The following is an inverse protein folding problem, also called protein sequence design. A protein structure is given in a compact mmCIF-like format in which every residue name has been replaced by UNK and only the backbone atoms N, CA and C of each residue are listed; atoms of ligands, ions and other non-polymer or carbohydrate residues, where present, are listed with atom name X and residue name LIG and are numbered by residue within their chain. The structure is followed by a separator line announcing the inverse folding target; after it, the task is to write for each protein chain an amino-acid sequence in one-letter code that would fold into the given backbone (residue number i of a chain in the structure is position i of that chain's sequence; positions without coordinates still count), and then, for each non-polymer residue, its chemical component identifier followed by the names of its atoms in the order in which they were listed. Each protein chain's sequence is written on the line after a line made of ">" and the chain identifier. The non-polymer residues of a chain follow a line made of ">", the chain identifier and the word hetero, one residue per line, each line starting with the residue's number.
data_IF_099076736957
#
_entry.id   IF_099076736957
#
_cell.length_a   1.000
_cell.length_b   1.000
_cell.length_c   1.000
_cell.angle_alpha   90.00
_cell.angle_beta   90.00
_cell.angle_gamma   90.00
#
_symmetry.space_group_name_H-M   'P 1'
#
loop_
_entity.id
_entity.type
_entity.pdbx_description
1 polymer ?
#
# COMPACT_ATOMS: atom_id res chain seq x y z
N UNK A 1 -56.41 -5.51 16.29
CA UNK A 1 -56.48 -5.90 14.61
C UNK A 1 -55.51 -4.34 13.61
N UNK A 2 -54.14 -4.31 13.77
CA UNK A 2 -53.95 -3.31 13.25
C UNK A 2 -52.61 -3.75 12.45
N UNK A 3 -52.48 -3.30 10.93
CA UNK A 3 -52.01 -3.76 10.11
C UNK A 3 -50.34 -3.32 9.74
N UNK A 4 -49.59 -4.58 9.06
CA UNK A 4 -48.28 -4.41 8.78
C UNK A 4 -48.20 -3.46 8.00
N UNK A 5 -47.31 -2.46 8.19
CA UNK A 5 -46.41 -1.58 7.11
C UNK A 5 -45.02 -2.44 7.00
N UNK A 6 -44.89 -2.95 5.82
CA UNK A 6 -43.19 -3.47 5.48
C UNK A 6 -42.93 -2.28 4.58
N UNK A 7 -42.26 -1.44 4.87
CA UNK A 7 -41.20 -0.44 3.96
C UNK A 7 -39.99 -0.98 3.70
N UNK A 8 -40.08 -1.37 2.24
CA UNK A 8 -38.56 -1.58 1.88
C UNK A 8 -38.00 -0.29 1.76
N UNK A 9 -36.78 0.15 1.89
CA UNK A 9 -35.73 0.78 1.41
C UNK A 9 -34.80 0.33 0.45
N UNK A 10 -34.73 0.65 -0.81
CA UNK A 10 -33.65 0.66 -1.77
C UNK A 10 -32.14 0.86 -1.19
N UNK A 11 -31.01 0.10 -1.72
CA UNK A 11 -29.62 0.00 -1.64
C UNK A 11 -29.42 1.23 -2.65
N UNK A 12 -28.78 1.69 -2.63
CA UNK A 12 -27.69 2.76 -3.33
C UNK A 12 -26.34 2.58 -3.36
N UNK A 13 -25.71 1.69 -3.98
CA UNK A 13 -24.59 1.18 -4.16
C UNK A 13 -24.22 3.05 -4.76
N UNK A 14 -23.18 3.64 -4.19
CA UNK A 14 -22.63 4.73 -4.45
C UNK A 14 -20.90 4.86 -4.44
N UNK A 15 -20.27 4.17 -4.68
CA UNK A 15 -18.43 3.90 -5.50
C UNK A 15 -18.32 5.15 -5.90
N UNK A 16 -18.13 5.97 -5.88
CA UNK A 16 -16.94 7.26 -6.52
C UNK A 16 -15.61 6.53 -6.75
N UNK A 17 -15.52 5.75 -7.59
CA UNK A 17 -13.52 5.51 -8.38
C UNK A 17 -13.26 6.95 -8.59
N UNK A 18 -12.64 7.47 -8.04
CA UNK A 18 -11.76 8.45 -8.12
C UNK A 18 -10.40 8.46 -9.61
N UNK A 19 -11.22 8.28 -10.90
CA UNK A 19 -10.08 7.82 -11.92
C UNK A 19 -9.07 9.15 -12.09
N UNK A 20 -7.88 9.01 -11.41
CA UNK A 20 -7.05 9.78 -11.38
C UNK A 20 -6.15 9.39 -13.25
N UNK A 21 -6.29 10.74 -13.81
CA UNK A 21 -6.08 11.14 -15.34
C UNK A 21 -4.15 11.20 -14.96
N UNK A 22 -3.67 10.18 -15.40
CA UNK A 22 -2.20 9.94 -15.98
C UNK A 22 -2.12 10.66 -17.60
N UNK A 23 -1.95 12.04 -17.57
CA UNK A 23 -1.58 12.89 -19.21
C UNK A 23 0.31 13.52 -18.83
N UNK A 24 0.45 12.26 -19.96
CA UNK A 24 2.11 12.23 -20.41
C UNK A 24 2.35 13.22 -21.00
N UNK A 25 2.87 14.59 -20.14
CA UNK A 25 3.24 15.60 -21.31
C UNK A 25 4.67 15.70 -21.97
N UNK A 26 4.53 15.34 -23.45
CA UNK A 26 5.51 15.56 -24.09
C UNK A 26 6.10 17.27 -24.09
N UNK A 27 7.54 17.18 -23.86
CA UNK A 27 7.97 18.64 -24.14
C UNK A 27 8.10 18.90 -25.65
N UNK A 28 7.44 19.90 -26.08
CA UNK A 28 7.38 20.83 -26.95
C UNK A 28 7.41 22.40 -26.98
N UNK A 29 8.63 23.10 -26.98
CA UNK A 29 8.31 24.35 -27.06
C UNK A 29 7.76 24.96 -28.03
N UNK A 30 7.46 26.62 -28.17
CA UNK A 30 6.84 26.97 -29.32
C UNK A 30 7.79 27.97 -30.09
N UNK A 31 7.51 27.99 -31.47
CA UNK A 31 7.82 28.74 -32.39
C UNK A 31 7.06 28.83 -33.59
N UNK A 32 6.85 30.33 -33.83
CA UNK A 32 5.82 31.32 -34.44
C UNK A 32 6.27 31.03 -36.15
N UNK A 33 5.11 31.03 -37.23
CA UNK A 33 5.24 31.01 -38.23
C UNK A 33 6.13 31.66 -39.18
N UNK A 34 6.75 31.33 -40.28
CA UNK A 34 7.25 31.81 -41.31
C UNK A 34 7.99 31.27 -42.96
N UNK A 35 7.11 31.28 -44.02
CA UNK A 35 7.59 30.78 -45.02
C UNK A 35 7.74 29.89 -45.42
N UNK A 36 7.35 29.18 -46.54
CA UNK A 36 7.68 28.21 -47.49
C UNK A 36 8.78 29.05 -48.61
N UNK A 37 9.72 28.22 -49.48
CA UNK A 37 9.64 27.96 -50.88
C UNK A 37 9.98 26.65 -51.13
N UNK A 38 9.29 26.09 -51.97
CA UNK A 38 9.16 24.62 -52.24
C UNK A 38 10.19 24.54 -53.26
N UNK A 39 11.59 23.28 -53.26
CA UNK A 39 12.01 22.90 -54.79
C UNK A 39 12.32 21.48 -54.00
N UNK A 40 12.69 20.52 -54.37
CA UNK A 40 12.04 18.99 -55.69
C UNK A 40 12.52 17.89 -55.30
N UNK A 41 11.62 16.60 -56.16
CA UNK A 41 12.00 15.75 -56.16
C UNK A 41 13.58 15.39 -56.70
N UNK A 42 13.96 14.31 -55.83
CA UNK A 42 14.76 13.18 -56.32
C UNK A 42 14.22 11.64 -55.66
N UNK A 43 14.56 11.14 -56.62
CA UNK A 43 14.28 9.37 -56.25
C UNK A 43 15.72 8.70 -55.68
N UNK A 44 14.82 7.29 -55.08
CA UNK A 44 15.34 5.85 -55.49
C UNK A 44 16.38 5.45 -54.31
N UNK A 45 16.25 4.59 -53.25
CA UNK A 45 16.92 3.35 -52.99
C UNK A 45 17.88 2.75 -54.40
N UNK A 46 18.75 2.24 -53.07
CA UNK A 46 18.90 0.63 -53.09
C UNK A 46 19.67 0.88 -51.54
N UNK A 47 19.66 -0.79 -51.49
CA UNK A 47 20.34 -1.84 -50.43
C UNK A 47 21.44 -2.29 -49.94
N UNK A 48 22.45 -2.33 -49.29
CA UNK A 48 22.55 -3.79 -48.76
C UNK A 48 23.51 -3.54 -47.03
N UNK A 49 22.60 -4.39 -46.43
CA UNK A 49 23.67 -4.48 -44.96
C UNK A 49 24.83 -5.81 -45.03
N UNK A 50 25.07 -5.84 -43.89
CA UNK A 50 25.03 -5.84 -42.57
C UNK A 50 26.73 -5.68 -41.68
N UNK A 51 26.50 -5.06 -40.74
CA UNK A 51 28.02 -4.73 -40.01
C UNK A 51 27.64 -4.76 -38.33
N UNK A 52 27.50 -5.77 -37.78
CA UNK A 52 27.90 -5.89 -36.39
C UNK A 52 29.58 -6.53 -36.25
N UNK A 53 30.15 -6.17 -35.25
CA UNK A 53 30.50 -6.65 -34.18
C UNK A 53 30.34 -5.47 -32.56
N UNK A 54 30.14 -5.60 -31.74
CA UNK A 54 30.82 -4.08 -30.80
C UNK A 54 30.06 -4.69 -29.13
N UNK A 55 30.88 -5.85 -28.82
CA UNK A 55 30.55 -6.21 -27.54
C UNK A 55 30.45 -5.49 -26.36
N UNK A 56 29.20 -5.02 -25.50
CA UNK A 56 29.31 -4.64 -24.12
C UNK A 56 28.43 -5.55 -23.43
N UNK A 57 29.48 -6.31 -22.50
CA UNK A 57 29.11 -7.35 -21.51
C UNK A 57 28.17 -6.15 -20.68
N UNK A 58 27.94 -6.63 -19.57
CA UNK A 58 27.66 -6.60 -17.94
C UNK A 58 26.69 -6.36 -17.52
N UNK A 59 25.70 -6.49 -17.74
CA UNK A 59 24.80 -6.65 -16.26
C UNK A 59 23.88 -7.99 -16.22
N UNK A 60 24.61 -8.71 -16.22
CA UNK A 60 23.51 -10.21 -16.05
C UNK A 60 22.81 -9.92 -14.46
N UNK A 61 21.24 -9.57 -14.39
CA UNK A 61 20.44 -10.03 -13.78
C UNK A 61 20.20 -11.28 -13.51
N UNK A 62 20.84 -11.68 -12.04
CA UNK A 62 21.43 -13.00 -11.31
C UNK A 62 19.59 -13.72 -11.71
N UNK A 63 19.34 -14.59 -12.18
CA UNK A 63 18.31 -15.80 -12.32
C UNK A 63 17.36 -15.89 -10.94
N UNK A 64 16.75 -14.89 -10.78
CA UNK A 64 15.28 -14.81 -9.61
C UNK A 64 15.44 -16.75 -9.35
N UNK A 65 15.70 -16.86 -8.03
CA UNK A 65 15.17 -18.22 -7.47
C UNK A 65 13.56 -18.79 -7.71
N UNK A 66 13.51 -19.71 -7.84
CA UNK A 66 11.75 -19.90 -8.72
C UNK A 66 10.91 -19.27 -7.68
N UNK A 67 10.14 -19.52 -8.47
CA UNK A 67 8.30 -18.67 -7.66
C UNK A 67 7.96 -20.15 -7.10
N UNK A 68 8.17 -20.24 -5.60
CA UNK A 68 7.38 -21.20 -4.91
C UNK A 68 7.10 -21.14 -3.26
N UNK A 69 6.70 -22.39 -2.61
CA UNK A 69 6.21 -22.35 -1.23
C UNK A 69 7.18 -22.66 -0.93
N UNK A 70 8.05 -21.55 0.06
CA UNK A 70 9.37 -21.77 0.84
C UNK A 70 9.42 -22.68 1.43
N UNK A 71 10.67 -23.24 1.85
CA UNK A 71 11.24 -24.58 2.36
C UNK A 71 11.02 -24.19 4.63
N UNK A 72 10.87 -22.68 4.91
CA UNK A 72 10.52 -22.49 6.05
C UNK A 72 10.01 -20.89 5.78
N UNK A 73 9.00 -20.84 6.30
CA UNK A 73 8.57 -19.58 6.19
C UNK A 73 9.27 -18.12 7.10
N UNK A 74 9.21 -17.09 6.79
CA UNK A 74 10.40 -16.03 7.42
C UNK A 74 8.98 -15.16 8.07
N UNK A 75 9.12 -14.59 9.27
CA UNK A 75 8.88 -13.72 10.09
C UNK A 75 9.09 -12.15 9.74
N UNK A 76 8.57 -11.18 8.62
CA UNK A 76 8.99 -9.95 8.09
C UNK A 76 8.25 -9.05 9.14
N UNK A 77 7.15 -9.47 9.95
CA UNK A 77 6.93 -8.20 11.26
C UNK A 77 6.11 -8.50 12.13
N UNK A 78 6.38 -7.90 13.64
CA UNK A 78 5.59 -8.88 14.49
C UNK A 78 5.41 -7.40 15.79
N UNK A 79 4.72 -8.08 16.38
CA UNK A 79 4.42 -6.77 17.57
C UNK A 79 3.28 -7.64 18.39
N UNK A 80 2.91 -7.48 19.78
CA UNK A 80 2.54 -7.43 20.89
C UNK A 80 0.95 -6.73 20.91
N UNK A 81 -0.23 -7.39 21.44
CA UNK A 81 -1.48 -6.67 21.61
C UNK A 81 -2.01 -7.35 22.25
N UNK A 82 -3.40 -6.82 23.17
CA UNK A 82 -4.44 -7.78 23.68
C UNK A 82 -5.59 -8.02 23.00
N UNK A 83 -5.31 -9.34 22.59
CA UNK A 83 -6.85 -9.27 21.38
C UNK A 83 -8.40 -10.15 21.68
N UNK A 84 -8.46 -9.75 22.98
CA UNK A 84 -9.62 -10.65 23.62
C UNK A 84 -9.63 -9.54 24.54
N UNK A 85 -9.39 -8.57 24.83
CA UNK A 85 -9.53 -7.57 26.25
C UNK A 85 -9.10 -8.19 27.52
N UNK A 86 -8.31 -9.43 27.56
CA UNK A 86 -8.31 -10.12 29.18
C UNK A 86 -7.35 -9.58 29.85
N UNK A 87 -6.38 -8.52 29.18
CA UNK A 87 -4.84 -7.57 30.01
C UNK A 87 -3.58 -8.44 29.71
N UNK A 88 -4.18 -9.68 28.73
CA UNK A 88 -2.34 -10.51 28.40
C UNK A 88 -2.67 -10.54 26.64
N UNK A 89 -1.17 -10.16 26.72
CA UNK A 89 -0.80 -9.54 25.23
C UNK A 89 -0.34 -11.07 24.71
N UNK A 90 -1.31 -11.00 23.56
CA UNK A 90 -1.06 -11.98 22.18
C UNK A 90 -0.01 -11.43 20.97
N UNK A 91 0.64 -12.42 20.49
CA UNK A 91 1.98 -12.37 19.36
C UNK A 91 1.19 -12.49 17.71
N UNK A 92 1.17 -11.23 17.30
CA UNK A 92 0.65 -11.30 16.12
C UNK A 92 2.05 -11.13 15.22
N UNK A 93 2.31 -12.17 14.24
CA UNK A 93 3.67 -12.33 13.22
C UNK A 93 2.76 -12.36 11.62
N UNK A 94 3.46 -11.11 10.82
CA UNK A 94 3.63 -11.30 9.45
C UNK A 94 4.45 -11.97 8.70
N UNK A 95 3.99 -13.16 8.41
CA UNK A 95 4.96 -14.44 7.31
C UNK A 95 5.11 -14.24 6.26
N UNK A 96 6.23 -14.46 5.71
CA UNK A 96 6.65 -14.64 4.28
C UNK A 96 6.18 -15.66 4.11
N UNK A 97 5.48 -16.18 3.10
CA UNK A 97 5.38 -17.55 3.02
C UNK A 97 5.45 -18.21 1.60
N UNK A 98 5.58 -17.10 0.55
CA UNK A 98 5.91 -17.68 -0.92
C UNK A 98 6.58 -16.92 -1.46
N UNK A 99 7.18 -17.06 -2.50
CA UNK A 99 7.88 -16.33 -3.62
C UNK A 99 8.99 -16.30 -3.42
N UNK A 100 9.83 -14.89 -4.02
CA UNK A 100 11.38 -14.38 -4.37
C UNK A 100 11.60 -13.60 -3.44
N UNK A 101 13.52 -13.46 -3.13
CA UNK A 101 14.19 -12.53 -2.86
C UNK A 101 14.49 -12.00 -3.87
N UNK A 102 14.35 -9.96 -4.42
CA UNK A 102 14.83 -9.62 -4.87
C UNK A 102 15.54 -8.09 -4.45
N UNK A 103 16.66 -8.28 -5.53
CA UNK A 103 17.43 -7.34 -5.18
C UNK A 103 17.65 -5.94 -6.10
N UNK A 104 16.89 -4.54 -5.87
CA UNK A 104 17.41 -3.35 -6.78
C UNK A 104 18.63 -3.00 -6.32
N UNK A 105 19.66 -3.13 -7.43
CA UNK A 105 20.71 -2.52 -7.35
C UNK A 105 20.86 -0.95 -8.44
N UNK A 106 19.77 -1.03 -8.69
CA UNK A 106 19.80 0.59 -9.03
C UNK A 106 19.57 1.77 -8.55
N UNK A 107 20.33 2.79 -8.13
CA UNK A 107 19.78 3.90 -7.02
C UNK A 107 18.55 4.66 -7.38
N UNK A 108 17.66 4.25 -6.48
CA UNK A 108 16.18 4.77 -6.42
C UNK A 108 15.40 4.48 -5.38
N UNK A 109 14.10 5.26 -5.34
CA UNK A 109 13.04 4.68 -4.06
C UNK A 109 12.80 3.54 -3.94
N UNK A 110 13.12 2.60 -5.04
CA UNK A 110 13.10 1.09 -4.61
C UNK A 110 14.35 0.56 -4.60
N UNK A 111 15.51 1.03 -4.37
CA UNK A 111 16.46 0.58 -4.30
C UNK A 111 17.19 -1.11 -2.78
N UNK A 112 17.44 -1.62 -2.84
CA UNK A 112 18.11 -2.68 -1.68
C UNK A 112 16.95 -3.95 -2.15
N UNK A 113 17.34 -4.71 -0.95
CA UNK A 113 16.76 -6.35 -0.94
C UNK A 113 15.36 -6.50 -0.66
N UNK A 114 14.70 -6.83 -1.26
CA UNK A 114 13.56 -7.37 -0.59
C UNK A 114 13.20 -8.46 -0.79
N UNK A 115 11.76 -9.04 -0.03
CA UNK A 115 11.14 -10.12 0.02
C UNK A 115 9.29 -9.84 -0.75
N UNK A 116 8.98 -10.70 -2.23
CA UNK A 116 7.67 -10.46 -3.02
C UNK A 116 7.42 -11.69 -3.16
N UNK A 117 5.71 -11.81 -3.00
CA UNK A 117 5.33 -12.62 -2.98
C UNK A 117 3.91 -12.85 -2.14
N UNK A 118 4.13 -13.66 -1.61
CA UNK A 118 2.57 -13.93 -0.31
C UNK A 118 3.09 -14.38 0.98
N UNK A 119 2.47 -13.50 1.84
CA UNK A 119 2.21 -12.99 3.20
C UNK A 119 0.97 -13.14 3.88
N UNK A 120 0.94 -14.06 5.09
CA UNK A 120 0.18 -14.20 6.33
C UNK A 120 -0.03 -13.46 7.23
N UNK A 121 -0.89 -12.82 7.98
CA UNK A 121 -0.66 -12.40 9.09
C UNK A 121 -1.53 -13.50 10.24
N UNK A 122 -0.78 -13.85 11.43
CA UNK A 122 -0.84 -15.21 12.35
C UNK A 122 -0.68 -14.37 13.60
N UNK A 123 -2.12 -14.64 14.18
CA UNK A 123 -2.21 -14.46 15.69
C UNK A 123 -1.93 -15.78 17.07
N UNK A 124 -1.26 -15.05 17.80
CA UNK A 124 -0.65 -16.51 18.77
C UNK A 124 -1.04 -16.06 19.93
N UNK A 125 -1.53 -17.29 20.85
CA UNK A 125 -1.25 -16.95 22.66
C UNK A 125 0.17 -17.34 22.89
N UNK A 126 -0.05 -16.66 24.23
CA UNK A 126 1.59 -16.97 24.65
C UNK A 126 2.31 -18.10 24.96
N UNK A 127 1.51 -19.10 24.60
CA UNK A 127 1.94 -20.47 24.39
C UNK A 127 2.39 -21.00 23.61
N UNK A 128 2.32 -20.30 22.51
CA UNK A 128 2.68 -20.54 21.11
C UNK A 128 1.62 -21.06 20.30
N UNK A 129 0.09 -21.89 20.47
CA UNK A 129 -1.06 -22.04 19.86
C UNK A 129 -1.49 -20.85 18.84
N UNK A 130 -1.52 -20.95 17.86
CA UNK A 130 -2.43 -20.10 16.76
C UNK A 130 -3.34 -20.02 17.28
N UNK A 131 -4.03 -18.84 16.76
CA UNK A 131 -5.46 -18.66 17.89
C UNK A 131 -5.96 -17.99 16.46
N UNK A 132 -5.68 -17.25 14.71
CA UNK A 132 -6.41 -17.08 13.66
C UNK A 132 -5.06 -16.61 12.76
N UNK A 133 -5.10 -16.86 11.42
CA UNK A 133 -4.59 -16.78 10.40
C UNK A 133 -5.51 -15.94 9.29
N UNK A 134 -4.91 -14.76 8.53
CA UNK A 134 -5.12 -14.15 7.82
C UNK A 134 -4.32 -13.94 6.37
N UNK A 135 -4.73 -14.61 5.15
CA UNK A 135 -3.72 -14.35 4.12
C UNK A 135 -3.73 -12.24 3.60
N UNK A 136 -2.67 -11.82 4.07
CA UNK A 136 -2.67 -10.76 4.13
C UNK A 136 -2.58 -9.76 2.66
N UNK A 137 -2.26 -10.83 1.90
CA UNK A 137 -2.38 -10.33 0.16
C UNK A 137 -4.05 -10.15 -0.50
N UNK A 138 -4.62 -10.49 0.73
CA UNK A 138 -6.56 -10.41 0.25
C UNK A 138 -6.50 -8.67 0.70
N UNK A 139 -5.90 -8.42 1.80
CA UNK A 139 -6.51 -6.66 1.98
C UNK A 139 -5.84 -5.37 0.83
N UNK A 140 -4.69 -6.44 -0.17
CA UNK A 140 -4.42 -5.91 -1.23
C UNK A 140 -5.08 -6.16 -2.65
N UNK A 141 -6.12 -6.55 -2.53
CA UNK A 141 -7.14 -7.49 -3.76
C UNK A 141 -5.71 -8.49 -4.38
N UNK A 142 -5.24 -9.30 -3.16
CA UNK A 142 -4.57 -10.73 -3.36
C UNK A 142 -3.50 -10.47 -3.74
N UNK A 143 -3.38 -9.33 -4.98
CA UNK A 143 -1.81 -9.51 -5.68
C UNK A 143 -0.61 -9.49 -4.77
N UNK A 144 0.86 -9.27 -5.38
CA UNK A 144 2.08 -9.83 -4.75
C UNK A 144 2.10 -8.74 -3.97
N UNK A 145 3.06 -8.85 -2.51
CA UNK A 145 3.30 -8.01 -1.43
C UNK A 145 4.94 -7.68 -1.33
N UNK A 146 4.94 -6.66 -1.23
CA UNK A 146 6.73 -6.93 -1.27
C UNK A 146 7.15 -6.22 0.51
N UNK A 147 7.99 -6.48 1.48
CA UNK A 147 9.04 -5.67 2.24
C UNK A 147 10.43 -5.64 2.28
N UNK A 148 10.73 -5.20 2.80
CA UNK A 148 12.08 -5.16 2.66
C UNK A 148 12.95 -6.05 3.73
N UNK A 149 14.31 -7.00 2.40
CA UNK A 149 14.72 -7.76 3.75
C UNK A 149 15.65 -7.49 4.58
N UNK A 150 15.07 -7.15 6.14
CA UNK A 150 15.22 -7.01 7.01
C UNK A 150 15.27 -7.56 8.19
N UNK A 151 15.28 -7.26 9.45
CA UNK A 151 14.94 -8.19 10.61
C UNK A 151 13.56 -7.64 10.84
N UNK A 152 12.38 -8.13 11.34
CA UNK A 152 11.29 -7.99 11.75
C UNK A 152 10.82 -6.45 12.29
N UNK A 153 9.98 -6.15 11.02
CA UNK A 153 9.40 -4.70 11.30
C UNK A 153 8.29 -4.81 12.78
N UNK A 154 8.50 -3.81 13.78
CA UNK A 154 7.37 -3.74 14.69
C UNK A 154 6.04 -3.59 14.58
N UNK A 155 5.41 -4.14 14.58
CA UNK A 155 3.77 -3.68 14.04
C UNK A 155 3.52 -2.32 14.86
N UNK A 156 2.27 -2.10 14.81
CA UNK A 156 2.18 -0.57 15.84
C UNK A 156 0.22 -0.50 16.04
N UNK A 157 -0.17 -0.79 16.79
CA UNK A 157 -1.54 -0.91 17.69
C UNK A 157 -2.15 0.46 17.79
N UNK A 158 -2.94 0.59 17.92
CA UNK A 158 -3.91 1.54 18.45
C UNK A 158 -5.48 0.99 18.39
N UNK A 159 -6.82 1.67 18.29
CA UNK A 159 -7.98 1.50 18.33
C UNK A 159 -8.56 2.66 17.48
N UNK A 160 -8.54 2.38 16.53
CA UNK A 160 -9.66 3.45 15.76
C UNK A 160 -11.28 3.41 15.31
N UNK A 161 -11.56 1.73 15.27
CA UNK A 161 -12.61 2.04 15.12
C UNK A 161 -13.77 1.56 16.85
N UNK A 162 -13.44 1.72 17.75
CA UNK A 162 -13.83 1.87 19.65
C UNK A 162 -14.31 0.60 19.93
N UNK A 163 -14.26 -0.52 18.86
CA UNK A 163 -14.21 -1.63 19.43
C UNK A 163 -13.52 -2.73 20.61
N UNK A 164 -12.36 -2.05 21.32
CA UNK A 164 -11.55 -2.63 22.06
C UNK A 164 -10.39 -3.52 21.43
N UNK A 165 -11.19 -4.28 20.52
CA UNK A 165 -9.96 -4.83 19.62
C UNK A 165 -8.75 -4.13 19.10
N UNK A 166 -7.10 -4.87 18.82
CA UNK A 166 -6.31 -3.86 18.44
C UNK A 166 -6.40 -3.98 16.89
N UNK A 167 -6.48 -2.67 16.29
CA UNK A 167 -6.20 -2.32 15.18
C UNK A 167 -4.80 -1.94 14.31
N UNK A 168 -4.29 -1.98 13.28
CA UNK A 168 -2.89 -1.70 12.62
C UNK A 168 -2.97 -1.42 11.25
N UNK A 169 -2.06 -0.73 11.37
CA UNK A 169 -1.70 -0.70 9.70
C UNK A 169 -1.14 -1.03 8.69
N UNK A 170 -0.99 -2.05 7.80
CA UNK A 170 0.54 -2.35 7.22
C UNK A 170 0.42 -1.63 5.71
N UNK A 171 1.63 -1.42 5.47
CA UNK A 171 1.95 -0.32 4.15
C UNK A 171 2.71 -1.17 2.93
N UNK A 172 2.24 -0.70 2.20
CA UNK A 172 2.78 -1.43 0.81
C UNK A 172 3.58 0.18 -0.16
N UNK A 173 4.54 -0.09 -0.40
CA UNK A 173 5.56 1.18 -1.22
C UNK A 173 4.59 1.58 -2.33
N UNK A 174 4.12 2.35 -2.36
CA UNK A 174 3.23 3.38 -3.43
C UNK A 174 3.78 4.18 -4.44
N UNK A 175 4.87 4.90 -3.75
CA UNK A 175 5.60 5.63 -4.36
C UNK A 175 6.88 6.42 -3.76
N UNK A 176 7.12 7.52 -4.13
CA UNK A 176 8.27 8.31 -3.76
C UNK A 176 7.61 9.23 -2.36
N UNK A 177 6.91 9.35 -2.50
CA UNK A 177 6.14 10.05 -1.63
C UNK A 177 5.34 9.48 -0.97
N UNK A 178 5.36 8.15 -0.20
CA UNK A 178 4.33 7.76 0.40
C UNK A 178 4.06 5.99 -0.01
N UNK A 179 2.81 5.52 0.77
CA UNK A 179 3.11 4.17 0.82
C UNK A 179 1.39 4.38 0.59
N UNK A 180 0.37 2.92 0.29
CA UNK A 180 -1.06 2.64 0.44
C UNK A 180 -0.70 2.09 1.40
N UNK A 181 -1.75 2.19 2.17
CA UNK A 181 -1.94 1.03 3.75
C UNK A 181 -3.42 0.32 3.42
N UNK A 182 -3.14 -0.49 4.01
CA UNK A 182 -4.53 -1.41 4.60
C UNK A 182 -4.44 -1.15 6.46
N UNK A 183 -5.52 -1.14 6.56
CA UNK A 183 -6.17 -1.09 8.18
C UNK A 183 -6.74 -2.02 8.52
N UNK A 184 -6.00 -2.95 9.16
CA UNK A 184 -6.71 -4.28 9.90
C UNK A 184 -7.31 -4.05 11.65
N UNK A 185 -7.85 -5.13 11.56
CA UNK A 185 -8.18 -5.44 13.15
C UNK A 185 -7.68 -6.53 13.09
N UNK A 186 -7.39 -7.24 14.58
CA UNK A 186 -7.32 -8.52 15.25
C UNK A 186 -8.09 -8.65 16.58
N UNK A 187 -8.86 -9.73 16.63
CA UNK A 187 -9.14 -9.95 17.43
C UNK A 187 -9.80 -11.73 17.59
N UNK A 188 -10.64 -12.38 18.74
CA UNK A 188 -10.56 -13.55 19.38
C UNK A 188 -11.30 -14.39 17.89
N UNK A 189 -12.18 -13.76 16.98
CA UNK A 189 -12.81 -14.13 16.49
C UNK A 189 -12.03 -14.05 15.03
N UNK A 190 -10.88 -13.46 15.13
CA UNK A 190 -10.01 -13.46 13.52
C UNK A 190 -9.45 -11.98 13.18
N UNK A 191 -9.01 -11.99 11.78
CA UNK A 191 -8.94 -10.67 11.22
C UNK A 191 -10.15 -10.30 10.77
N UNK A 192 -9.73 -8.69 10.18
CA UNK A 192 -10.92 -8.30 9.32
C UNK A 192 -10.11 -7.00 8.83
N UNK A 193 -10.45 -6.59 7.76
CA UNK A 193 -9.74 -5.60 7.07
C UNK A 193 -11.10 -4.61 7.20
N UNK A 194 -10.52 -3.17 7.92
CA UNK A 194 -11.91 -2.02 8.29
C UNK A 194 -11.50 -1.28 7.21
N UNK A 195 -10.16 -0.83 6.86
CA UNK A 195 -10.18 0.20 5.38
C UNK A 195 -8.90 -0.41 4.45
N UNK A 196 -9.06 0.16 3.00
CA UNK A 196 -8.04 -0.32 2.42
C UNK A 196 -7.89 0.51 1.63
N UNK A 197 -6.71 0.85 0.72
CA UNK A 197 -6.49 1.92 -0.57
C UNK A 197 -5.94 3.25 0.22
N UNK A 198 -5.05 3.09 1.37
CA UNK A 198 -5.44 4.47 2.33
C UNK A 198 -3.90 5.10 1.66
N UNK A 199 -3.65 5.74 0.96
CA UNK A 199 -2.53 6.45 0.09
C UNK A 199 -1.92 7.50 1.57
N UNK A 200 -0.59 6.92 1.61
CA UNK A 200 -0.28 7.92 3.07
C UNK A 200 0.99 8.74 3.12
N UNK A 201 1.49 9.47 3.61
CA UNK A 201 2.63 10.08 3.53
C UNK A 201 3.39 9.66 4.41
N UNK A 202 3.92 8.63 4.03
CA UNK A 202 4.64 7.47 5.15
C UNK A 202 5.56 6.54 4.08
N UNK A 203 6.65 5.57 5.09
CA UNK A 203 7.03 4.81 4.23
C UNK A 203 7.63 3.69 5.25
N UNK A 204 6.98 3.68 6.30
CA UNK A 204 6.82 2.42 7.15
C UNK A 204 6.15 1.40 6.97
N UNK A 205 6.71 0.43 6.89
CA UNK A 205 5.95 -1.24 6.93
C UNK A 205 4.63 -0.94 7.73
N UNK A 206 4.91 -0.13 8.87
CA UNK A 206 3.47 0.02 10.09
C UNK A 206 3.33 1.16 10.15
N UNK A 207 2.21 1.63 10.74
CA UNK A 207 2.11 3.20 11.57
C UNK A 207 1.02 3.20 12.10
N UNK A 208 1.20 3.56 13.37
CA UNK A 208 0.32 4.33 13.80
C UNK A 208 -0.38 5.75 13.66
N UNK A 209 -1.44 6.00 13.16
CA UNK A 209 -1.96 6.90 12.72
C UNK A 209 -2.17 8.21 13.98
N UNK A 210 -2.18 9.06 13.63
CA UNK A 210 -2.84 9.79 14.81
C UNK A 210 -4.16 9.81 15.20
N UNK A 211 -5.03 9.74 16.21
CA UNK A 211 -6.72 9.68 16.50
C UNK A 211 -7.09 11.00 16.18
N UNK A 212 -8.51 11.31 15.66
CA UNK A 212 -9.64 11.85 15.55
C UNK A 212 -10.43 12.44 16.20
N UNK A 213 -9.94 11.52 16.98
CA UNK A 213 -11.80 11.23 18.26
C UNK A 213 -11.51 9.98 18.77
N UNK A 214 -12.64 9.28 19.20
CA UNK A 214 -12.52 7.76 19.98
C UNK A 214 -12.47 7.08 19.04
N UNK A 215 -13.48 7.15 18.01
CA UNK A 215 -13.66 6.41 16.60
C UNK A 215 -13.22 7.02 15.46
N UNK A 216 -11.73 7.58 14.95
CA UNK A 216 -11.64 8.25 14.03
C UNK A 216 -10.28 8.44 14.05
N UNK A 217 -9.50 8.30 12.65
CA UNK A 217 -7.95 8.90 12.65
C UNK A 217 -8.12 9.67 11.87
N UNK A 218 -6.50 10.43 11.41
CA UNK A 218 -5.99 11.36 10.03
C UNK A 218 -5.02 10.43 9.54
N UNK A 219 -5.46 10.61 8.36
CA UNK A 219 -4.22 10.30 7.14
C UNK A 219 -4.05 11.69 6.64
N UNK A 220 -2.81 11.46 6.61
CA UNK A 220 -1.66 12.56 6.00
C UNK A 220 -1.25 12.22 4.52
N UNK A 221 -1.57 13.12 3.11
CA UNK A 221 -0.93 12.21 2.33
C UNK A 221 -0.39 13.85 1.15
N UNK A 222 0.45 13.77 0.22
CA UNK A 222 1.23 14.51 -0.54
C UNK A 222 0.08 14.98 -1.56
N UNK A 223 -0.47 16.31 -2.24
CA UNK A 223 -1.27 15.71 -3.08
C UNK A 223 -0.34 16.59 -4.22
N UNK A 224 0.20 16.17 -4.87
CA UNK A 224 0.45 16.67 -6.14
C UNK A 224 0.49 17.70 -6.89
N UNK A 225 -0.84 17.97 -7.58
CA UNK A 225 -1.30 18.79 -8.13
C UNK A 225 -1.43 19.92 -7.30
N UNK A 226 -1.49 20.21 -6.16
CA UNK A 226 -1.98 21.13 -5.13
C UNK A 226 -0.40 21.67 -4.95
N UNK A 227 0.33 20.50 -4.61
CA UNK A 227 1.87 20.70 -4.08
C UNK A 227 1.89 21.07 -2.43
N UNK A 228 1.03 20.06 -2.09
CA UNK A 228 0.70 20.67 -0.75
C UNK A 228 0.12 19.16 0.14
N UNK A 229 0.54 18.94 1.10
CA UNK A 229 0.53 17.79 2.41
C UNK A 229 -1.50 18.61 2.73
N UNK A 230 -2.36 17.10 2.66
CA UNK A 230 -3.91 17.20 2.98
C UNK A 230 -3.66 16.19 4.20
N UNK A 231 -4.00 16.62 5.05
CA UNK A 231 -5.56 15.96 5.70
C UNK A 231 -6.33 15.41 5.71
N UNK A 232 -6.63 14.19 5.66
CA UNK A 232 -8.17 13.46 5.74
C UNK A 232 -8.35 12.87 6.99
N UNK A 233 -9.44 13.26 7.19
CA UNK A 233 -10.25 12.56 8.72
C UNK A 233 -11.00 11.38 8.09
N UNK A 234 -10.66 10.25 8.73
CA UNK A 234 -11.73 8.79 8.62
C UNK A 234 -12.25 8.69 10.21
N UNK A 235 -13.73 8.47 9.69
CA UNK A 235 -14.54 8.36 10.96
C UNK A 235 -15.31 7.29 10.52
N UNK A 236 -15.11 5.96 11.39
CA UNK A 236 -16.03 5.02 11.71
C UNK A 236 -17.81 5.52 11.78
N UNK A 237 -17.96 4.97 10.67
CA UNK A 237 -19.79 4.89 11.01
C UNK A 237 -20.19 3.57 9.89
N UNK A 238 -21.13 2.72 10.88
CA UNK A 238 -21.93 2.08 10.12
C UNK A 238 -21.48 0.67 9.24
N UNK A 239 -19.84 0.18 10.32
CA UNK A 239 -18.90 -0.76 10.16
C UNK A 239 -17.72 -0.54 9.00
N UNK A 240 -17.61 0.56 8.93
CA UNK A 240 -16.71 1.69 7.55
C UNK A 240 -15.81 2.51 8.10
N UNK A 241 -14.71 2.93 7.46
CA UNK A 241 -14.18 4.31 7.74
C UNK A 241 -15.16 5.41 6.67
N UNK A 242 -15.30 5.89 6.44
CA UNK A 242 -15.60 7.31 5.78
C UNK A 242 -14.71 7.97 6.01
N UNK A 243 -13.73 8.68 5.22
CA UNK A 243 -13.43 9.80 4.38
C UNK A 243 -14.32 11.09 4.36
N UNK A 244 -13.76 12.17 4.84
CA UNK A 244 -14.06 13.37 5.14
C UNK A 244 -13.25 14.25 3.69
N UNK A 245 -14.04 15.40 3.36
CA UNK A 245 -13.31 16.24 2.81
C UNK A 245 -11.66 16.46 2.95
N UNK A 246 -10.67 16.07 2.13
CA UNK A 246 -9.59 16.50 2.52
C UNK A 246 -9.23 17.87 2.75
N UNK A 247 -8.82 18.94 3.56
CA UNK A 247 -7.66 19.72 3.46
C UNK A 247 -6.70 19.95 3.73
N UNK A 248 -6.04 21.06 3.77
CA UNK A 248 -4.25 21.00 3.61
C UNK A 248 -3.85 20.80 4.89
N UNK A 249 -3.17 20.26 5.00
CA UNK A 249 -2.67 20.20 6.23
C UNK A 249 -1.96 21.68 7.14
N UNK A 250 -1.95 21.86 8.15
CA UNK A 250 -1.08 22.59 9.09
C UNK A 250 0.35 22.83 8.84
N UNK A 251 0.73 21.66 8.67
CA UNK A 251 2.52 21.16 8.94
C UNK A 251 2.42 20.28 8.33
N UNK A 252 3.59 20.28 7.34
CA UNK A 252 4.32 19.29 6.79
C UNK A 252 4.34 17.71 7.80
N UNK A 253 4.07 17.08 7.27
CA UNK A 253 4.34 15.80 8.24
C UNK A 253 4.15 14.39 7.89
N UNK A 254 4.95 13.08 8.45
CA UNK A 254 4.18 12.27 8.01
C UNK A 254 2.64 11.48 8.62
N UNK A 255 2.35 11.02 7.77
CA UNK A 255 0.91 10.37 8.31
C UNK A 255 1.23 9.78 9.80
N UNK A 256 1.86 8.66 9.59
CA UNK A 256 2.14 7.92 11.43
C UNK A 256 3.36 8.66 12.09
N UNK A 257 2.20 8.39 13.42
CA UNK A 257 3.57 8.91 14.48
C UNK A 257 4.41 8.38 14.54
N UNK A 258 5.70 9.22 15.40
CA UNK A 258 6.48 8.30 15.88
C UNK A 258 6.77 8.31 17.20
N UNK A 259 7.20 6.70 17.94
CA UNK A 259 7.14 6.11 18.75
C UNK A 259 7.97 7.64 19.92
N UNK A 260 7.38 7.80 20.31
CA UNK A 260 7.87 8.51 21.66
C UNK A 260 8.62 7.54 22.99
#
# INVERSE_FOLDING_TARGET
>A
MARSMRIWRLAATGAAALQLVMTAAACGGPEGPGERPAIGDVAAAPTAGPSAPGASGGAGSEPAKPDGTLADPVVVGEGDADLNGDGVAERIRIWWTEGREMDESSPGPFAGAYRSGKFEAAAYESGGRELARFALNEAFGGGEMSFRKAEPFPLRFDDYNGDGAPDFAIGQRGGTNGSVYALLTASSDGFRVLAADIYSADSRESIRYRKAGERAFVNTYYDQQKGAYMDVVRRWRDGTFVAEEPAEAKEARPAGLEDG
#
